data_IF_498664079002
#
_entry.id   IF_498664079002
#
_cell.length_a   1.000
_cell.length_b   1.000
_cell.length_c   1.000
_cell.angle_alpha   90.00
_cell.angle_beta   90.00
_cell.angle_gamma   90.00
#
_symmetry.space_group_name_H-M   'P 1'
#
loop_
_entity.id
_entity.type
_entity.pdbx_description
1 polymer ?
#
# COMPACT_ATOMS: atom_id res chain seq x y z
N UNK A 1 45.59 -146.84 3.57
CA UNK A 1 46.49 -148.75 3.66
C UNK A 1 46.73 -148.52 2.34
N UNK A 2 48.12 -149.34 2.12
CA UNK A 2 48.59 -148.94 0.67
C UNK A 2 49.02 -150.79 0.48
N UNK A 3 48.66 -151.13 -0.77
CA UNK A 3 49.57 -152.97 -0.42
C UNK A 3 50.57 -152.44 -2.39
N UNK A 4 51.82 -153.69 -2.45
CA UNK A 4 52.51 -153.81 -3.28
C UNK A 4 52.89 -155.15 -3.16
N UNK A 5 52.97 -155.88 -4.06
CA UNK A 5 53.29 -157.16 -4.44
C UNK A 5 55.17 -157.68 -4.42
N UNK A 6 55.35 -158.41 -3.66
CA UNK A 6 57.03 -158.75 -4.30
C UNK A 6 57.18 -159.52 -4.98
N UNK A 7 57.39 -159.44 -6.62
CA UNK A 7 57.57 -160.54 -7.69
C UNK A 7 58.39 -161.59 -7.36
N UNK A 8 58.05 -162.67 -6.33
CA UNK A 8 59.01 -163.99 -6.40
C UNK A 8 58.21 -164.42 -5.15
N UNK A 9 58.33 -164.05 -4.75
CA UNK A 9 57.50 -165.08 -3.13
C UNK A 9 56.40 -164.48 -3.18
N UNK A 10 55.46 -165.34 -2.91
CA UNK A 10 53.51 -164.90 -3.15
C UNK A 10 53.21 -164.83 -1.66
N UNK A 11 53.88 -163.37 -1.53
CA UNK A 11 53.66 -162.36 -0.06
C UNK A 11 53.29 -161.26 -0.39
N UNK A 12 52.27 -160.75 0.31
CA UNK A 12 51.50 -159.32 0.54
C UNK A 12 52.12 -158.44 1.29
N UNK A 13 52.74 -157.16 1.02
CA UNK A 13 53.28 -156.75 1.89
C UNK A 13 51.81 -155.04 2.41
N UNK A 14 51.52 -155.18 3.51
CA UNK A 14 50.51 -154.40 3.26
C UNK A 14 50.94 -153.41 5.09
N UNK A 15 51.16 -152.29 4.43
CA UNK A 15 51.60 -151.42 5.32
C UNK A 15 50.30 -150.74 6.08
N UNK A 16 49.94 -150.82 7.20
CA UNK A 16 48.57 -150.13 7.90
C UNK A 16 49.03 -149.48 8.56
N UNK A 17 48.84 -147.77 8.43
CA UNK A 17 48.97 -146.77 9.63
C UNK A 17 47.82 -146.29 10.18
N UNK A 18 47.85 -146.19 11.68
CA UNK A 18 47.09 -146.10 12.05
C UNK A 18 46.01 -144.49 11.80
N UNK A 19 45.06 -144.75 11.67
CA UNK A 19 43.84 -143.98 11.30
C UNK A 19 44.61 -141.93 12.62
N UNK A 20 44.54 -143.13 13.69
CA UNK A 20 44.75 -141.95 15.03
C UNK A 20 45.95 -141.01 15.44
N UNK A 21 46.94 -141.88 14.88
CA UNK A 21 48.25 -141.07 14.24
C UNK A 21 48.17 -139.93 13.54
N UNK A 22 47.37 -140.37 12.10
CA UNK A 22 47.46 -139.48 10.90
C UNK A 22 46.66 -138.59 11.19
N UNK A 23 45.92 -138.68 12.38
CA UNK A 23 44.79 -137.44 12.22
C UNK A 23 45.26 -137.04 13.89
N UNK A 24 45.79 -136.81 14.05
CA UNK A 24 46.60 -136.05 15.19
C UNK A 24 47.19 -134.77 15.14
N UNK A 25 48.00 -134.75 14.09
CA UNK A 25 48.18 -133.62 13.47
C UNK A 25 47.38 -132.51 12.91
N UNK A 26 46.25 -133.16 12.30
CA UNK A 26 44.94 -132.53 11.83
C UNK A 26 44.15 -131.45 13.07
N UNK A 27 43.91 -132.73 13.94
CA UNK A 27 43.26 -132.38 14.78
C UNK A 27 43.78 -130.93 15.64
N UNK A 28 44.86 -130.84 15.41
CA UNK A 28 45.56 -129.96 16.70
C UNK A 28 46.09 -128.74 16.04
N UNK A 29 45.75 -128.72 14.52
CA UNK A 29 45.49 -127.46 13.46
C UNK A 29 44.04 -127.13 13.70
N UNK A 30 43.14 -128.14 13.52
CA UNK A 30 41.96 -127.37 13.50
C UNK A 30 41.20 -127.04 15.05
N UNK A 31 42.11 -127.59 16.44
CA UNK A 31 41.74 -126.77 17.63
C UNK A 31 42.83 -125.50 17.68
N UNK A 32 43.78 -125.16 16.93
CA UNK A 32 44.49 -124.26 16.98
C UNK A 32 43.42 -123.04 16.04
N UNK A 33 42.69 -123.64 14.71
CA UNK A 33 42.09 -122.06 13.98
C UNK A 33 40.78 -122.30 14.51
N UNK A 34 40.26 -122.88 15.14
CA UNK A 34 38.96 -122.81 16.02
C UNK A 34 39.54 -121.70 17.35
N UNK A 35 40.35 -121.77 17.93
CA UNK A 35 40.71 -121.09 18.99
C UNK A 35 41.33 -119.90 18.60
N UNK A 36 41.79 -119.82 17.75
CA UNK A 36 42.31 -118.38 17.04
C UNK A 36 40.99 -117.37 16.33
N UNK A 37 39.90 -118.73 15.78
CA UNK A 37 39.03 -117.68 15.63
C UNK A 37 37.86 -117.58 16.03
N UNK A 38 37.89 -117.82 17.56
CA UNK A 38 37.21 -117.76 18.77
C UNK A 38 37.68 -116.12 19.16
N UNK A 39 38.96 -116.42 19.23
CA UNK A 39 40.10 -115.26 19.94
C UNK A 39 39.64 -114.23 19.16
N UNK A 40 39.97 -114.05 17.71
CA UNK A 40 39.51 -112.54 16.57
C UNK A 40 37.97 -112.24 16.62
N UNK A 41 36.98 -113.52 16.95
CA UNK A 41 35.27 -112.96 17.01
C UNK A 41 35.50 -112.55 18.51
N UNK A 42 36.10 -112.69 19.75
CA UNK A 42 35.72 -112.02 21.04
C UNK A 42 36.29 -110.48 20.48
N UNK A 43 37.64 -110.20 19.98
CA UNK A 43 38.35 -109.16 19.78
C UNK A 43 37.53 -108.42 18.70
N UNK A 44 36.47 -108.97 17.90
CA UNK A 44 36.08 -108.05 16.82
C UNK A 44 34.44 -107.81 17.73
N UNK A 45 33.82 -108.52 18.70
CA UNK A 45 33.09 -108.18 20.00
C UNK A 45 33.04 -106.64 20.38
N UNK A 46 34.54 -106.90 21.30
CA UNK A 46 35.15 -106.32 21.95
C UNK A 46 35.13 -105.07 21.75
N UNK A 47 36.25 -104.38 20.21
CA UNK A 47 36.39 -103.48 19.27
C UNK A 47 35.20 -102.89 19.11
N UNK A 48 34.23 -103.62 18.56
CA UNK A 48 32.62 -103.53 18.42
C UNK A 48 32.31 -102.77 19.36
N UNK A 49 31.64 -103.22 20.64
CA UNK A 49 31.56 -102.64 22.01
C UNK A 49 32.10 -101.09 22.25
N UNK A 50 33.52 -101.32 22.06
CA UNK A 50 34.24 -100.17 22.19
C UNK A 50 34.22 -99.19 21.37
N UNK A 51 33.86 -98.99 20.16
CA UNK A 51 33.43 -98.30 18.98
C UNK A 51 32.24 -98.10 18.77
N UNK A 52 31.26 -98.36 19.40
CA UNK A 52 29.78 -98.08 19.63
C UNK A 52 29.50 -97.50 20.93
N UNK A 53 30.27 -97.82 21.98
CA UNK A 53 29.93 -97.06 23.13
C UNK A 53 31.11 -95.05 22.92
N UNK A 54 32.21 -95.96 22.40
CA UNK A 54 33.19 -94.12 22.42
C UNK A 54 32.51 -92.94 21.43
N UNK A 55 32.33 -94.02 20.17
CA UNK A 55 31.80 -93.20 18.79
C UNK A 55 30.48 -93.16 18.77
N UNK A 56 30.43 -93.80 18.26
CA UNK A 56 28.29 -94.04 17.79
C UNK A 56 27.42 -93.55 18.92
N UNK A 57 27.51 -93.47 19.58
CA UNK A 57 26.80 -93.21 21.78
C UNK A 57 27.22 -91.77 21.41
N UNK A 58 27.70 -91.06 21.58
CA UNK A 58 28.28 -89.55 21.23
C UNK A 58 27.96 -89.20 20.15
N UNK A 59 28.00 -89.57 18.85
CA UNK A 59 27.58 -89.07 17.73
C UNK A 59 25.88 -89.22 17.82
N UNK A 60 25.42 -90.13 18.18
CA UNK A 60 23.93 -89.75 18.41
C UNK A 60 23.28 -89.10 19.24
N UNK A 61 24.13 -89.17 20.05
CA UNK A 61 23.27 -87.66 21.31
C UNK A 61 23.57 -86.46 20.63
N UNK A 62 25.14 -86.28 20.21
CA UNK A 62 24.65 -84.81 19.03
C UNK A 62 24.14 -84.96 17.79
N UNK A 63 23.46 -85.80 17.67
CA UNK A 63 22.40 -85.84 16.04
C UNK A 63 21.16 -85.63 16.87
N UNK A 64 20.84 -85.73 17.82
CA UNK A 64 19.79 -85.59 19.04
C UNK A 64 19.66 -84.44 19.06
N UNK A 65 20.67 -83.87 19.58
CA UNK A 65 21.01 -82.26 19.80
C UNK A 65 20.62 -81.15 18.61
N UNK A 66 21.60 -81.84 17.81
CA UNK A 66 21.45 -81.02 16.49
C UNK A 66 20.22 -81.56 16.35
N UNK A 67 19.06 -82.56 15.76
CA UNK A 67 17.51 -82.71 15.55
C UNK A 67 16.87 -81.03 16.57
N UNK A 68 17.11 -81.77 17.64
CA UNK A 68 16.50 -80.71 18.63
C UNK A 68 16.72 -79.17 18.19
N UNK A 69 18.16 -78.75 17.50
CA UNK A 69 18.07 -77.49 17.26
C UNK A 69 17.53 -77.16 15.88
N UNK A 70 17.59 -77.57 15.18
CA UNK A 70 17.20 -77.87 13.60
C UNK A 70 15.36 -77.08 13.87
N UNK A 71 15.10 -77.84 14.87
CA UNK A 71 13.68 -77.70 15.07
C UNK A 71 13.29 -76.67 16.21
N UNK A 72 14.48 -75.97 16.49
CA UNK A 72 14.36 -74.32 16.89
C UNK A 72 14.88 -74.51 18.34
N UNK A 73 14.53 -75.67 18.54
CA UNK A 73 15.69 -75.28 20.30
C UNK A 73 16.94 -74.71 20.29
N UNK A 74 17.34 -73.98 20.87
CA UNK A 74 18.61 -73.39 20.96
C UNK A 74 19.05 -72.90 22.20
N UNK A 75 18.03 -73.78 22.92
CA UNK A 75 19.11 -74.12 24.83
C UNK A 75 19.74 -75.32 24.34
N UNK A 76 19.95 -76.27 23.78
CA UNK A 76 20.70 -77.39 23.54
C UNK A 76 22.28 -77.55 23.69
N UNK A 77 23.02 -78.31 24.40
CA UNK A 77 24.08 -77.76 24.82
C UNK A 77 24.71 -79.36 24.82
N UNK A 78 25.88 -79.44 24.00
CA UNK A 78 26.51 -81.17 24.25
C UNK A 78 27.39 -81.03 25.04
N UNK A 79 27.42 -81.34 26.18
CA UNK A 79 28.14 -82.45 27.48
C UNK A 79 29.07 -83.36 27.19
N UNK A 80 29.57 -83.34 26.09
CA UNK A 80 30.19 -84.29 25.94
C UNK A 80 32.29 -83.75 25.63
N UNK A 81 32.53 -84.30 26.25
CA UNK A 81 34.23 -83.50 26.74
C UNK A 81 35.21 -85.00 26.63
N UNK A 82 35.48 -84.79 25.13
CA UNK A 82 36.78 -85.60 24.75
C UNK A 82 38.27 -84.70 24.12
N UNK A 83 39.47 -85.29 24.03
CA UNK A 83 40.64 -84.76 23.53
C UNK A 83 40.41 -84.76 22.05
N UNK A 84 39.37 -86.02 21.24
CA UNK A 84 39.65 -86.45 19.84
C UNK A 84 38.56 -85.40 19.13
N UNK A 85 38.39 -85.51 18.20
CA UNK A 85 37.61 -85.14 16.83
C UNK A 85 36.23 -84.89 17.33
N UNK A 86 35.56 -85.92 18.27
CA UNK A 86 34.37 -85.69 18.48
C UNK A 86 33.93 -84.78 19.89
N UNK A 87 35.22 -84.46 20.74
CA UNK A 87 35.38 -83.27 21.25
C UNK A 87 35.32 -81.80 21.01
N UNK A 88 36.13 -81.76 20.09
CA UNK A 88 36.02 -80.46 19.29
C UNK A 88 34.64 -80.58 18.09
N UNK A 89 34.38 -81.07 17.46
CA UNK A 89 32.65 -81.12 17.26
C UNK A 89 32.12 -80.43 18.26
N UNK A 90 31.52 -81.29 19.37
CA UNK A 90 30.28 -81.10 20.27
C UNK A 90 31.33 -79.99 20.91
N UNK A 91 32.48 -78.95 21.21
CA UNK A 91 32.76 -77.31 21.19
C UNK A 91 32.29 -76.70 20.07
N UNK A 92 32.11 -77.15 18.77
CA UNK A 92 32.44 -76.13 17.97
C UNK A 92 30.59 -76.40 17.48
N UNK A 93 29.35 -77.36 17.77
CA UNK A 93 27.99 -77.25 17.82
C UNK A 93 28.20 -76.42 19.09
N UNK A 94 28.33 -76.40 20.21
CA UNK A 94 28.09 -75.66 21.21
C UNK A 94 28.46 -73.94 20.76
N UNK A 95 29.75 -73.78 20.04
CA UNK A 95 29.43 -72.31 19.43
C UNK A 95 28.80 -71.92 18.83
N UNK A 96 28.25 -72.84 17.69
CA UNK A 96 27.28 -72.62 16.81
C UNK A 96 25.93 -72.26 17.14
N UNK A 97 25.45 -72.96 18.45
CA UNK A 97 24.16 -72.54 19.38
C UNK A 97 24.45 -71.84 20.08
N UNK A 98 25.34 -70.94 20.59
CA UNK A 98 25.70 -69.67 21.28
C UNK A 98 25.73 -68.21 19.73
N UNK A 99 26.41 -68.59 19.06
CA UNK A 99 26.22 -67.09 18.04
C UNK A 99 24.91 -67.47 17.26
N UNK A 100 24.17 -68.40 17.13
CA UNK A 100 22.59 -68.23 16.49
C UNK A 100 21.70 -67.56 17.94
N UNK A 101 21.89 -67.88 19.34
CA UNK A 101 21.33 -67.62 20.10
C UNK A 101 21.67 -65.54 20.33
N UNK A 102 22.81 -65.53 20.53
CA UNK A 102 22.97 -63.87 20.19
C UNK A 102 22.28 -63.56 19.34
N UNK A 103 22.47 -64.01 17.84
CA UNK A 103 21.42 -63.07 16.71
C UNK A 103 20.54 -63.15 16.70
N UNK A 104 19.83 -64.32 17.41
CA UNK A 104 18.47 -64.63 17.73
C UNK A 104 18.11 -63.03 18.53
N UNK A 105 18.46 -62.81 19.76
CA UNK A 105 18.65 -62.25 21.12
C UNK A 105 18.91 -60.57 20.08
N UNK A 106 19.29 -60.77 19.52
CA UNK A 106 20.26 -59.38 18.39
C UNK A 106 18.63 -58.54 17.30
N UNK A 107 18.19 -59.79 17.16
CA UNK A 107 17.23 -59.79 16.20
C UNK A 107 15.91 -58.87 16.63
N UNK A 108 15.86 -60.04 17.88
CA UNK A 108 14.13 -60.00 18.74
C UNK A 108 14.46 -58.08 19.29
N UNK A 109 15.65 -57.32 19.69
CA UNK A 109 15.69 -56.21 19.73
C UNK A 109 15.78 -55.02 18.94
N UNK A 110 16.51 -55.68 17.68
CA UNK A 110 15.87 -54.72 16.21
C UNK A 110 14.22 -54.62 16.02
N UNK A 111 13.66 -55.90 16.10
CA UNK A 111 12.16 -55.97 15.80
C UNK A 111 11.71 -54.69 17.19
N UNK A 112 11.82 -54.79 18.44
CA UNK A 112 11.40 -53.82 19.10
C UNK A 112 11.45 -52.74 18.65
N UNK A 113 12.75 -51.77 18.15
CA UNK A 113 13.24 -50.58 17.97
C UNK A 113 12.47 -50.41 16.24
N UNK A 114 12.17 -51.26 15.26
CA UNK A 114 11.58 -51.02 14.03
C UNK A 114 10.23 -51.01 14.60
N UNK A 115 9.36 -51.58 15.35
CA UNK A 115 8.08 -51.51 15.73
C UNK A 115 7.60 -50.21 16.19
N UNK A 116 8.77 -49.52 17.47
CA UNK A 116 8.55 -48.14 17.86
C UNK A 116 8.69 -46.90 16.87
N UNK A 117 9.21 -47.31 16.11
CA UNK A 117 10.13 -45.87 15.12
C UNK A 117 9.03 -46.36 13.84
N UNK A 118 8.15 -47.35 13.33
CA UNK A 118 6.97 -46.85 12.34
C UNK A 118 6.02 -46.50 13.05
N UNK A 119 5.37 -46.95 14.44
CA UNK A 119 4.53 -46.14 15.42
C UNK A 119 4.96 -44.79 15.16
N UNK A 120 5.79 -44.69 15.67
CA UNK A 120 5.84 -43.23 15.55
C UNK A 120 6.12 -42.27 13.82
N UNK A 121 6.61 -43.28 13.31
CA UNK A 121 6.45 -42.35 11.86
C UNK A 121 4.72 -42.29 11.69
N UNK A 122 4.59 -43.12 12.38
CA UNK A 122 2.48 -42.93 11.23
C UNK A 122 2.32 -42.16 12.09
N UNK A 123 2.95 -42.02 13.54
CA UNK A 123 1.46 -41.06 14.76
C UNK A 123 2.05 -39.40 13.63
N UNK A 124 3.55 -39.04 13.76
CA UNK A 124 3.81 -37.59 13.14
C UNK A 124 3.71 -37.13 12.21
N UNK A 125 3.72 -38.30 11.08
CA UNK A 125 2.56 -38.14 9.52
C UNK A 125 1.46 -38.02 9.74
N UNK A 126 0.61 -38.57 10.94
CA UNK A 126 -1.07 -37.79 11.14
C UNK A 126 -0.84 -36.27 11.38
N UNK A 127 -0.08 -36.03 12.68
CA UNK A 127 -0.03 -34.72 13.01
C UNK A 127 0.72 -34.05 11.87
N UNK A 128 1.38 -34.22 11.02
CA UNK A 128 1.80 -33.36 9.94
C UNK A 128 0.41 -33.38 9.01
N UNK A 129 -0.47 -34.43 8.39
CA UNK A 129 -1.57 -33.86 7.54
C UNK A 129 -2.36 -32.94 8.27
N UNK A 130 -2.70 -32.95 9.67
CA UNK A 130 -3.30 -31.76 10.11
C UNK A 130 -2.61 -30.55 10.31
N UNK A 131 -1.21 -30.53 10.16
CA UNK A 131 -0.67 -28.91 10.24
C UNK A 131 -0.54 -28.61 8.64
N UNK A 132 -0.69 -29.14 7.40
CA UNK A 132 -1.00 -29.35 5.66
C UNK A 132 -2.20 -28.73 5.89
N UNK A 133 -3.50 -29.72 6.90
CA UNK A 133 -4.85 -29.18 6.40
C UNK A 133 -5.23 -27.58 7.29
N UNK A 134 -3.94 -27.21 7.82
CA UNK A 134 -3.84 -25.61 8.62
C UNK A 134 -3.35 -24.91 7.46
N UNK A 135 -2.40 -25.41 6.82
CA UNK A 135 -1.67 -24.15 5.83
C UNK A 135 -2.67 -24.26 4.50
N UNK A 136 -3.05 -25.00 4.34
CA UNK A 136 -4.12 -24.72 2.88
C UNK A 136 -4.95 -24.28 3.25
N UNK A 137 -6.25 -23.97 4.46
CA UNK A 137 -6.99 -22.99 4.55
C UNK A 137 -6.37 -21.76 4.79
N UNK A 138 -5.45 -21.12 5.35
CA UNK A 138 -4.45 -19.98 5.17
C UNK A 138 -4.34 -20.05 3.78
N UNK A 139 -3.54 -20.36 2.86
CA UNK A 139 -3.39 -20.51 1.60
C UNK A 139 -4.79 -19.70 1.10
N UNK A 140 -5.77 -20.34 1.07
CA UNK A 140 -6.92 -20.25 0.31
C UNK A 140 -7.62 -19.01 0.98
N UNK A 141 -7.64 -18.41 2.09
CA UNK A 141 -7.54 -17.00 2.71
C UNK A 141 -6.72 -15.95 1.89
N UNK A 142 -5.35 -16.42 1.93
CA UNK A 142 -4.53 -15.34 0.82
C UNK A 142 -4.88 -15.11 -0.49
N UNK A 143 -4.92 -16.40 -1.35
CA UNK A 143 -5.76 -16.30 -2.23
C UNK A 143 -6.98 -15.58 -2.33
N UNK A 144 -8.27 -15.19 -1.25
CA UNK A 144 -9.48 -14.56 -1.54
C UNK A 144 -9.09 -13.43 -1.12
N UNK A 145 -7.93 -13.03 -0.18
CA UNK A 145 -7.23 -11.34 -0.21
C UNK A 145 -7.24 -10.82 -1.04
N UNK A 146 -5.55 -11.80 -1.88
CA UNK A 146 -5.46 -11.52 -3.25
C UNK A 146 -6.34 -11.10 -4.50
N UNK A 147 -7.47 -11.63 -4.73
CA UNK A 147 -8.46 -11.49 -5.35
C UNK A 147 -9.24 -10.09 -4.94
N UNK A 148 -9.52 -9.83 -3.54
CA UNK A 148 -10.46 -8.78 -3.06
C UNK A 148 -9.34 -7.66 -3.45
N UNK A 149 -8.08 -7.81 -2.74
CA UNK A 149 -7.25 -6.52 -3.56
C UNK A 149 -6.84 -6.35 -4.65
N UNK A 150 -7.72 -6.84 -5.73
CA UNK A 150 -7.40 -6.87 -6.77
C UNK A 150 -8.37 -5.81 -7.62
N UNK A 151 -9.78 -6.29 -7.09
CA UNK A 151 -10.56 -5.77 -7.15
C UNK A 151 -11.01 -4.22 -6.59
N UNK A 152 -10.20 -3.94 -5.55
CA UNK A 152 -9.74 -2.86 -4.65
C UNK A 152 -9.28 -1.85 -5.63
N UNK A 153 -8.02 -2.29 -6.17
CA UNK A 153 -7.41 -1.85 -6.87
C UNK A 153 -7.93 -1.44 -8.00
N UNK A 154 -8.75 -1.88 -9.17
CA UNK A 154 -9.44 -1.23 -10.17
C UNK A 154 -10.55 -0.53 -9.78
N UNK A 155 -10.97 -0.58 -8.82
CA UNK A 155 -12.07 0.38 -8.16
C UNK A 155 -11.42 1.97 -7.99
N UNK A 156 -10.08 1.50 -7.03
CA UNK A 156 -9.20 2.68 -7.14
C UNK A 156 -8.59 3.68 -8.76
N UNK A 157 -8.13 2.64 -9.49
CA UNK A 157 -7.82 3.13 -10.83
C UNK A 157 -9.05 3.89 -11.17
N UNK A 158 -10.38 3.57 -10.89
CA UNK A 158 -11.42 4.44 -11.88
C UNK A 158 -11.45 5.59 -11.15
N UNK A 159 -11.71 5.47 -9.52
CA UNK A 159 -11.84 6.40 -8.74
C UNK A 159 -10.42 7.55 -9.23
N UNK A 160 -9.39 7.47 -9.75
CA UNK A 160 -8.25 8.28 -9.75
C UNK A 160 -8.59 9.06 -11.29
N UNK A 161 -8.94 8.41 -12.18
CA UNK A 161 -9.06 8.78 -13.78
C UNK A 161 -10.39 9.71 -13.64
N UNK A 162 -11.59 9.33 -12.31
CA UNK A 162 -12.47 10.23 -12.42
C UNK A 162 -11.89 11.66 -11.21
N UNK A 163 -10.85 11.50 -10.64
CA UNK A 163 -10.56 12.61 -9.69
C UNK A 163 -9.04 13.52 -10.62
N UNK A 164 -8.44 12.81 -11.73
CA UNK A 164 -8.07 13.81 -13.05
C UNK A 164 -8.96 14.11 -13.63
N UNK A 165 -10.12 14.21 -14.03
CA UNK A 165 -11.28 14.66 -14.60
C UNK A 165 -11.27 15.89 -13.88
N UNK A 166 -11.91 15.74 -12.25
CA UNK A 166 -12.55 16.71 -11.78
C UNK A 166 -11.09 17.87 -11.50
N UNK A 167 -9.39 17.44 -11.66
CA UNK A 167 -8.78 18.30 -11.71
C UNK A 167 -8.53 19.27 -13.08
N UNK A 168 -9.19 18.23 -14.24
CA UNK A 168 -8.86 19.12 -15.70
C UNK A 168 -9.88 19.70 -15.48
N UNK A 169 -10.95 20.07 -15.07
CA UNK A 169 -12.33 20.54 -14.74
C UNK A 169 -11.93 21.61 -14.16
N UNK A 170 -11.19 21.90 -12.59
CA UNK A 170 -11.08 22.76 -11.95
C UNK A 170 -10.08 23.75 -12.26
N UNK A 171 -8.86 23.19 -13.50
CA UNK A 171 -8.12 23.70 -14.36
C UNK A 171 -8.57 24.67 -15.22
N UNK A 172 -9.47 24.51 -15.80
CA UNK A 172 -10.55 25.00 -16.69
C UNK A 172 -11.13 26.27 -16.07
N UNK A 173 -12.04 26.26 -15.19
CA UNK A 173 -12.49 26.89 -14.28
C UNK A 173 -11.48 27.83 -13.57
N UNK A 174 -10.58 27.70 -13.34
CA UNK A 174 -9.26 28.61 -13.16
C UNK A 174 -8.88 29.87 -14.21
N UNK A 175 -8.83 29.39 -15.41
CA UNK A 175 -8.52 29.75 -16.58
C UNK A 175 -9.83 30.63 -17.18
N UNK A 176 -11.20 30.44 -17.05
CA UNK A 176 -12.15 31.25 -16.81
C UNK A 176 -12.72 32.34 -15.69
N UNK A 177 -11.89 31.94 -14.64
CA UNK A 177 -11.72 32.81 -13.74
C UNK A 177 -10.57 34.37 -13.84
N UNK A 178 -9.37 33.65 -14.64
CA UNK A 178 -8.51 34.51 -15.25
C UNK A 178 -8.85 35.44 -16.34
N UNK A 179 -9.90 35.10 -17.29
CA UNK A 179 -10.34 36.10 -18.54
C UNK A 179 -11.37 36.98 -17.84
N UNK A 180 -12.42 36.41 -16.76
CA UNK A 180 -13.31 37.28 -15.61
C UNK A 180 -12.29 37.95 -15.21
N UNK A 181 -11.86 38.04 -14.35
CA UNK A 181 -10.65 39.28 -13.77
C UNK A 181 -9.87 40.10 -14.55
N UNK A 182 -9.29 39.30 -15.93
CA UNK A 182 -8.94 40.78 -16.73
C UNK A 182 -10.03 41.60 -17.00
N UNK A 183 -11.44 40.79 -17.30
CA UNK A 183 -12.35 41.65 -18.24
C UNK A 183 -13.13 42.72 -17.30
N UNK A 184 -12.91 42.51 -15.63
CA UNK A 184 -13.28 43.46 -14.39
C UNK A 184 -11.87 44.32 -14.48
N UNK A 185 -10.60 44.29 -14.54
CA UNK A 185 -9.52 44.90 -14.95
C UNK A 185 -9.82 46.22 -15.34
N UNK A 186 -9.72 45.68 -17.04
CA UNK A 186 -10.00 46.86 -18.20
C UNK A 186 -11.65 47.50 -17.86
N UNK A 187 -12.48 47.23 -17.21
CA UNK A 187 -14.04 47.87 -17.01
C UNK A 187 -13.14 48.75 -15.91
N UNK A 188 -12.57 48.16 -14.87
CA UNK A 188 -11.95 49.19 -13.61
C UNK A 188 -11.56 50.08 -13.89
N UNK A 189 -10.40 49.92 -15.50
CA UNK A 189 -9.38 51.52 -15.54
C UNK A 189 -10.42 52.32 -16.05
N UNK A 190 -11.42 51.78 -16.99
CA UNK A 190 -12.14 53.04 -17.84
C UNK A 190 -13.42 53.39 -16.74
N UNK A 191 -13.59 52.74 -15.89
CA UNK A 191 -14.30 53.78 -14.84
C UNK A 191 -13.09 54.62 -14.48
N UNK A 192 -11.87 54.13 -13.60
CA UNK A 192 -10.68 55.22 -13.10
C UNK A 192 -10.48 56.43 -14.58
N UNK A 193 -10.40 56.21 -15.53
CA UNK A 193 -10.51 57.41 -16.29
C UNK A 193 -11.44 58.08 -16.80
N UNK A 194 -12.86 57.73 -16.31
CA UNK A 194 -13.69 58.48 -16.09
C UNK A 194 -13.99 59.23 -15.33
N UNK A 195 -13.47 58.93 -13.94
CA UNK A 195 -13.18 59.59 -12.73
C UNK A 195 -12.58 60.69 -12.86
N UNK A 196 -11.27 60.33 -13.55
CA UNK A 196 -9.89 61.31 -13.94
C UNK A 196 -11.06 62.73 -14.67
N UNK A 197 -11.75 62.23 -15.49
CA UNK A 197 -11.97 63.38 -16.50
C UNK A 197 -12.83 64.04 -15.80
N UNK A 198 -13.71 63.62 -14.85
CA UNK A 198 -15.00 64.08 -14.36
C UNK A 198 -14.18 65.07 -12.93
N UNK A 199 -13.20 64.93 -12.28
CA UNK A 199 -12.11 65.50 -11.73
C UNK A 199 -11.55 66.52 -12.40
N UNK A 200 -11.42 66.56 -13.83
CA UNK A 200 -10.71 68.03 -14.57
C UNK A 200 -12.05 68.67 -14.63
N UNK A 201 -12.80 68.32 -14.80
CA UNK A 201 -14.15 68.75 -15.74
C UNK A 201 -15.14 69.67 -13.83
N UNK A 202 -14.78 69.11 -12.92
CA UNK A 202 -15.00 70.00 -11.46
C UNK A 202 -14.07 70.96 -11.48
N UNK A 203 -12.99 70.59 -11.57
CA UNK A 203 -11.87 71.78 -11.17
C UNK A 203 -12.32 72.82 -12.01
N UNK A 204 -12.28 72.52 -13.88
CA UNK A 204 -12.51 73.84 -14.30
C UNK A 204 -13.89 74.60 -14.24
N UNK A 205 -15.24 73.70 -13.62
CA UNK A 205 -16.42 74.40 -12.69
C UNK A 205 -16.20 75.03 -12.00
N UNK A 206 -15.57 74.69 -10.99
CA UNK A 206 -14.59 75.84 -10.16
C UNK A 206 -14.21 76.98 -10.51
N UNK A 207 -13.13 77.27 -11.21
CA UNK A 207 -12.62 78.10 -11.98
C UNK A 207 -14.00 79.23 -12.45
N UNK A 208 -14.75 78.68 -12.78
CA UNK A 208 -15.85 78.78 -14.06
C UNK A 208 -16.68 79.97 -12.41
N UNK A 209 -17.11 78.99 -12.00
CA UNK A 209 -17.76 79.49 -10.01
C UNK A 209 -17.13 80.77 -9.96
N UNK A 210 -15.94 80.38 -9.58
CA UNK A 210 -14.94 81.74 -9.27
C UNK A 210 -15.20 82.79 -10.15
N UNK A 211 -14.73 82.89 -11.18
CA UNK A 211 -14.97 83.46 -12.37
C UNK A 211 -16.24 84.69 -12.47
N UNK A 212 -17.43 83.54 -11.99
CA UNK A 212 -18.75 84.35 -12.10
C UNK A 212 -18.91 85.33 -10.92
N UNK A 213 -18.32 84.83 -9.85
CA UNK A 213 -18.65 85.79 -8.57
C UNK A 213 -17.59 86.92 -9.05
N UNK A 214 -16.76 86.98 -9.38
CA UNK A 214 -15.57 88.17 -9.27
C UNK A 214 -16.49 89.07 -10.61
N UNK A 215 -17.06 88.42 -11.55
CA UNK A 215 -17.33 89.21 -12.21
C UNK A 215 -18.68 89.98 -11.99
N UNK A 216 -19.68 89.33 -11.16
CA UNK A 216 -20.68 89.87 -10.69
C UNK A 216 -20.35 90.74 -9.56
N UNK A 217 -19.62 90.57 -8.41
CA UNK A 217 -18.81 91.61 -7.38
C UNK A 217 -17.99 93.12 -8.32
N UNK A 218 -17.90 93.02 -9.63
CA UNK A 218 -17.27 93.83 -10.45
C UNK A 218 -18.28 94.72 -10.79
N UNK A 219 -19.51 94.25 -11.43
CA UNK A 219 -20.72 94.52 -11.58
C UNK A 219 -21.44 95.35 -10.50
N UNK A 220 -21.51 95.04 -9.74
CA UNK A 220 -22.12 95.69 -7.93
C UNK A 220 -21.31 97.05 -7.68
N UNK A 221 -19.99 96.99 -7.56
CA UNK A 221 -19.02 98.67 -7.80
C UNK A 221 -19.51 99.27 -8.77
N UNK A 222 -19.56 98.66 -9.96
CA UNK A 222 -20.01 99.55 -10.88
C UNK A 222 -21.09 100.08 -10.83
N UNK A 223 -22.12 99.62 -10.31
CA UNK A 223 -23.49 99.91 -9.85
C UNK A 223 -23.67 101.01 -9.02
N UNK A 224 -22.79 100.68 -8.14
CA UNK A 224 -22.22 101.70 -6.72
C UNK A 224 -22.31 103.11 -7.31
N UNK A 225 -21.66 102.88 -8.09
CA UNK A 225 -20.86 104.13 -8.92
C UNK A 225 -21.54 104.65 -9.77
N UNK A 226 -22.55 103.91 -10.25
CA UNK A 226 -23.29 104.71 -11.23
C UNK A 226 -24.49 105.27 -10.15
N UNK A 227 -25.11 104.64 -9.60
CA UNK A 227 -26.09 105.27 -8.43
C UNK A 227 -25.53 106.37 -7.77
N UNK A 228 -24.23 106.67 -7.22
CA UNK A 228 -23.44 108.12 -7.14
C UNK A 228 -24.01 108.87 -7.87
N UNK A 229 -22.98 108.87 -9.31
CA UNK A 229 -23.59 109.74 -10.18
C UNK A 229 -24.98 110.05 -10.29
N UNK A 230 -25.89 109.26 -10.34
CA UNK A 230 -27.61 109.55 -10.74
C UNK A 230 -27.82 110.20 -9.63
N UNK A 231 -27.14 110.18 -8.19
CA UNK A 231 -27.38 111.00 -6.78
C UNK A 231 -27.19 112.40 -7.04
N UNK A 232 -25.57 112.49 -7.78
CA UNK A 232 -24.74 113.97 -8.38
C UNK A 232 -26.24 114.84 -8.92
N UNK A 233 -26.44 113.96 -10.33
CA UNK A 233 -27.64 114.49 -11.56
C UNK A 233 -28.66 114.81 -10.82
N UNK A 234 -29.19 114.31 -10.09
CA UNK A 234 -30.63 114.74 -8.89
C UNK A 234 -30.63 115.66 -7.98
N UNK A 235 -29.40 116.01 -7.63
CA UNK A 235 -29.08 117.26 -6.40
C UNK A 235 -28.72 118.38 -7.75
N UNK A 236 -28.31 118.30 -8.64
CA UNK A 236 -27.64 118.97 -9.65
C UNK A 236 -29.22 119.21 -10.14
N UNK A 237 -30.10 118.79 -10.31
CA UNK A 237 -31.56 119.05 -11.20
C UNK A 237 -32.38 119.67 -10.33
N UNK A 238 -32.28 119.35 -8.79
CA UNK A 238 -32.80 119.96 -7.70
C UNK A 238 -32.27 121.37 -7.66
N UNK A 239 -30.72 121.76 -7.50
CA UNK A 239 -30.09 122.94 -7.30
C UNK A 239 -30.58 123.83 -8.80
N UNK A 240 -30.46 123.34 -9.91
CA UNK A 240 -31.07 123.41 -11.60
C UNK A 240 -32.50 124.21 -11.23
N UNK A 241 -33.05 123.35 -10.83
CA UNK A 241 -34.75 124.02 -10.62
C UNK A 241 -34.73 125.06 -9.21
N UNK A 242 -34.22 124.95 -8.49
CA UNK A 242 -33.76 126.30 -7.54
C UNK A 242 -33.72 127.13 -8.13
N UNK A 243 -32.25 127.26 -8.92
CA UNK A 243 -31.90 128.60 -9.68
C UNK A 243 -33.17 129.31 -10.66
N UNK A 244 -33.60 128.21 -11.24
CA UNK A 244 -34.55 128.62 -12.57
C UNK A 244 -36.01 129.22 -11.97
N UNK A 245 -36.52 129.05 -10.32
CA UNK A 245 -37.31 129.37 -9.98
C UNK A 245 -36.95 130.74 -9.76
N UNK A 246 -35.76 130.66 -8.58
CA UNK A 246 -35.11 132.27 -8.63
C UNK A 246 -35.35 133.48 -9.85
N UNK A 247 -34.92 132.59 -10.96
CA UNK A 247 -34.98 133.34 -12.07
C UNK A 247 -36.38 133.76 -12.25
N UNK A 248 -37.46 132.61 -12.50
CA UNK A 248 -38.57 133.19 -12.97
C UNK A 248 -39.20 133.87 -12.33
N UNK A 249 -39.06 134.14 -10.57
CA UNK A 249 -39.94 134.88 -9.72
C UNK A 249 -38.86 136.67 -10.33
N UNK A 250 -37.77 136.73 -10.56
CA UNK A 250 -36.77 137.99 -10.82
C UNK A 250 -37.30 138.76 -12.27
N UNK A 251 -37.75 137.51 -13.14
CA UNK A 251 -38.53 138.08 -14.29
C UNK A 251 -39.88 138.45 -14.40
N UNK A 252 -40.36 137.79 -13.54
CA UNK A 252 -41.71 138.33 -13.44
C UNK A 252 -41.57 139.29 -12.61
N UNK A 253 -40.80 140.02 -11.75
CA UNK A 253 -40.62 141.17 -10.65
C UNK A 253 -40.38 142.38 -11.70
N UNK A 254 -39.55 141.96 -13.01
CA UNK A 254 -39.19 142.94 -14.10
C UNK A 254 -40.15 143.44 -15.26
N UNK A 255 -41.54 143.20 -14.78
CA UNK A 255 -42.57 143.66 -15.76
C UNK A 255 -42.31 143.20 -17.49
N UNK A 256 -43.03 143.89 -18.05
CA UNK A 256 -42.53 143.56 -19.87
C UNK A 256 -41.50 143.34 -20.24
N UNK A 257 -40.09 143.94 -19.71
CA UNK A 257 -39.16 143.65 -20.23
C UNK A 257 -38.83 142.41 -20.09
N UNK A 258 -39.22 141.54 -18.90
CA UNK A 258 -38.61 140.33 -18.49
C UNK A 258 -39.37 139.31 -18.75
N UNK A 259 -40.31 139.17 -19.64
CA UNK A 259 -41.40 138.38 -20.41
C UNK A 259 -40.41 137.26 -21.23
N UNK A 260 -39.47 137.69 -21.80
CA UNK A 260 -38.78 136.88 -22.63
C UNK A 260 -37.56 136.01 -21.44
N UNK A 261 -36.82 136.69 -20.52
CA UNK A 261 -35.90 136.00 -19.82
C UNK A 261 -37.11 134.94 -18.82
N UNK A 262 -38.40 135.39 -18.48
CA UNK A 262 -39.41 133.91 -17.52
C UNK A 262 -39.62 132.67 -18.43
N UNK A 263 -40.18 133.23 -19.75
CA UNK A 263 -40.15 131.97 -20.28
C UNK A 263 -39.21 130.71 -20.64
N UNK A 264 -37.80 131.23 -20.48
CA UNK A 264 -36.46 130.59 -20.79
C UNK A 264 -36.57 129.76 -19.07
N UNK A 265 -36.64 130.81 -18.14
CA UNK A 265 -36.34 130.02 -17.13
C UNK A 265 -37.70 129.17 -16.99
N UNK A 266 -38.93 129.08 -16.60
CA UNK A 266 -39.98 128.49 -16.72
C UNK A 266 -39.19 127.22 -17.90
N UNK A 267 -38.44 127.43 -19.23
CA UNK A 267 -38.31 125.86 -19.81
C UNK A 267 -36.90 124.91 -18.41
N UNK A 268 -36.17 126.21 -18.49
CA UNK A 268 -34.84 125.88 -17.84
C UNK A 268 -35.84 124.82 -16.45
N UNK A 269 -36.93 125.65 -15.36
CA UNK A 269 -37.63 124.63 -14.61
C UNK A 269 -37.83 123.73 -14.89
N UNK A 270 -38.80 123.51 -16.21
CA UNK A 270 -39.69 122.24 -16.55
C UNK A 270 -38.16 121.23 -17.00
N UNK A 271 -37.08 121.97 -17.63
CA UNK A 271 -35.68 120.69 -17.80
C UNK A 271 -35.17 120.06 -16.76
N UNK A 272 -35.10 120.69 -15.25
CA UNK A 272 -34.65 120.28 -14.70
C UNK A 272 -35.52 119.52 -13.91
N UNK A 273 -37.16 119.56 -13.37
CA UNK A 273 -37.46 118.63 -13.22
C UNK A 273 -37.77 117.44 -13.71
N UNK A 274 -38.02 117.49 -14.92
CA UNK A 274 -37.81 116.17 -15.96
C UNK A 274 -35.89 115.20 -15.35
N UNK A 275 -35.20 116.31 -15.56
CA UNK A 275 -33.56 115.80 -14.96
C UNK A 275 -34.01 114.95 -14.08
N UNK A 276 -34.55 115.74 -13.19
CA UNK A 276 -34.58 114.80 -11.59
C UNK A 276 -35.29 113.51 -11.79
N UNK A 277 -36.72 113.44 -12.17
CA UNK A 277 -37.45 112.57 -12.55
C UNK A 277 -36.74 111.57 -12.85
N UNK A 278 -35.87 111.88 -14.02
CA UNK A 278 -34.87 110.49 -15.26
C UNK A 278 -33.82 110.18 -14.01
N UNK A 279 -33.46 110.99 -13.25
CA UNK A 279 -32.34 110.60 -12.43
C UNK A 279 -32.78 109.70 -11.25
N UNK A 280 -33.90 109.81 -10.49
CA UNK A 280 -34.67 108.82 -9.70
C UNK A 280 -34.99 108.05 -10.26
N UNK A 281 -35.53 107.85 -11.87
CA UNK A 281 -36.00 106.12 -12.52
C UNK A 281 -34.59 105.34 -12.61
N UNK A 282 -33.65 106.15 -12.83
CA UNK A 282 -32.36 105.53 -13.15
C UNK A 282 -31.76 105.16 -11.99
N UNK A 283 -31.82 105.63 -10.28
CA UNK A 283 -31.63 105.10 -9.14
C UNK A 283 -32.29 103.86 -8.70
N UNK A 284 -33.65 104.37 -9.25
CA UNK A 284 -34.78 102.73 -9.17
C UNK A 284 -34.11 101.74 -9.87
N UNK A 285 -34.08 101.53 -11.24
CA UNK A 285 -33.48 100.85 -11.82
C UNK A 285 -32.00 99.89 -11.25
N UNK A 286 -31.10 101.42 -10.94
CA UNK A 286 -29.83 100.75 -10.24
C UNK A 286 -30.22 100.08 -8.82
N UNK A 287 -30.95 100.54 -8.21
CA UNK A 287 -31.61 99.39 -6.80
C UNK A 287 -31.95 97.99 -6.98
N UNK A 288 -32.73 98.06 -8.16
CA UNK A 288 -33.13 96.43 -8.36
C UNK A 288 -32.18 95.79 -9.51
N UNK A 289 -30.98 96.51 -9.92
CA UNK A 289 -29.83 95.52 -10.32
C UNK A 289 -28.98 95.54 -9.64
N UNK A 290 -28.79 95.99 -8.25
CA UNK A 290 -28.07 95.91 -6.92
C UNK A 290 -28.78 94.33 -6.39
N UNK A 291 -29.98 94.50 -5.87
CA UNK A 291 -30.84 93.56 -5.54
C UNK A 291 -30.82 91.96 -6.08
N UNK A 292 -30.63 92.22 -7.32
CA UNK A 292 -30.61 90.90 -8.08
C UNK A 292 -29.05 90.57 -8.53
N UNK A 293 -27.94 91.22 -8.44
CA UNK A 293 -26.75 91.04 -8.07
C UNK A 293 -26.59 90.55 -6.72
N UNK A 294 -27.39 90.86 -5.98
CA UNK A 294 -26.57 90.31 -4.51
C UNK A 294 -27.71 89.12 -4.31
N UNK A 295 -28.72 88.80 -5.01
CA UNK A 295 -29.29 87.26 -5.34
C UNK A 295 -28.61 86.61 -6.15
N UNK A 296 -27.81 86.87 -7.34
CA UNK A 296 -26.91 86.49 -7.94
C UNK A 296 -25.41 85.65 -6.88
N UNK A 297 -24.87 86.53 -6.34
CA UNK A 297 -24.18 86.23 -5.88
C UNK A 297 -23.87 84.81 -4.28
N UNK A 298 -25.62 85.03 -3.39
CA UNK A 298 -25.97 83.98 -2.93
C UNK A 298 -26.34 82.98 -3.74
N UNK A 299 -26.45 82.96 -5.21
CA UNK A 299 -26.64 81.85 -6.40
C UNK A 299 -25.30 80.92 -6.06
N UNK A 300 -24.55 81.90 -6.85
CA UNK A 300 -22.76 81.65 -6.78
C UNK A 300 -22.45 80.77 -5.98
N UNK A 301 -22.56 81.34 -4.47
CA UNK A 301 -22.33 80.40 -3.44
C UNK A 301 -22.71 79.13 -3.15
N UNK A 302 -23.69 79.05 -3.42
CA UNK A 302 -24.37 77.93 -3.50
C UNK A 302 -24.34 76.80 -4.60
N UNK A 303 -24.00 77.09 -5.66
CA UNK A 303 -23.29 76.76 -6.96
C UNK A 303 -22.15 76.07 -6.33
N UNK A 304 -21.09 76.75 -5.77
CA UNK A 304 -19.71 76.93 -5.34
C UNK A 304 -19.65 75.63 -3.85
N UNK A 305 -20.26 75.80 -3.23
CA UNK A 305 -20.76 74.17 -1.93
C UNK A 305 -21.35 72.89 -2.60
N UNK A 306 -21.99 73.78 -3.73
CA UNK A 306 -22.20 71.91 -4.12
C UNK A 306 -21.27 71.50 -5.07
N UNK A 307 -20.31 72.02 -5.80
CA UNK A 307 -19.28 71.66 -6.34
C UNK A 307 -18.23 71.16 -5.63
N UNK A 308 -18.06 71.91 -3.99
CA UNK A 308 -17.25 70.78 -3.22
C UNK A 308 -17.66 69.52 -2.87
N UNK A 309 -19.07 69.14 -2.75
CA UNK A 309 -19.57 68.19 -2.33
C UNK A 309 -19.29 67.22 -3.28
N UNK A 310 -19.42 67.76 -4.61
CA UNK A 310 -19.23 66.46 -5.48
C UNK A 310 -17.80 66.58 -5.47
N UNK A 311 -17.22 67.02 -5.34
CA UNK A 311 -15.35 66.95 -5.41
C UNK A 311 -14.82 65.85 -4.68
N UNK A 312 -15.55 66.01 -3.33
CA UNK A 312 -15.70 65.15 -2.27
C UNK A 312 -16.10 63.53 -2.91
N UNK A 313 -17.26 63.63 -3.70
CA UNK A 313 -17.84 62.39 -3.92
C UNK A 313 -17.31 61.88 -4.85
N UNK A 314 -16.77 62.41 -6.27
CA UNK A 314 -15.74 62.03 -7.29
C UNK A 314 -14.14 61.55 -6.95
N UNK A 315 -13.92 62.21 -5.58
CA UNK A 315 -12.54 61.49 -4.95
C UNK A 315 -12.64 60.35 -4.09
N UNK A 316 -13.95 59.95 -3.45
CA UNK A 316 -14.56 59.17 -2.82
C UNK A 316 -14.77 57.67 -3.97
N UNK A 317 -14.96 58.28 -5.22
CA UNK A 317 -15.15 56.93 -5.94
C UNK A 317 -13.97 57.00 -6.53
N UNK A 318 -13.38 57.45 -7.10
CA UNK A 318 -11.63 57.20 -7.49
C UNK A 318 -11.30 56.42 -6.26
N UNK A 319 -11.14 56.60 -4.64
CA UNK A 319 -10.67 55.53 -3.85
C UNK A 319 -11.62 54.16 -4.11
N UNK A 320 -12.57 54.15 -4.51
CA UNK A 320 -13.28 53.03 -4.52
C UNK A 320 -12.78 51.98 -5.68
N UNK A 321 -12.62 52.34 -6.77
CA UNK A 321 -11.80 52.18 -8.15
C UNK A 321 -10.36 51.78 -7.73
N UNK A 322 -9.57 52.52 -6.71
CA UNK A 322 -8.27 51.93 -6.34
C UNK A 322 -8.66 50.45 -5.75
N UNK A 323 -9.45 50.23 -4.92
CA UNK A 323 -9.30 49.31 -3.82
C UNK A 323 -10.38 48.34 -4.93
N UNK A 324 -10.72 48.61 -5.50
CA UNK A 324 -11.13 47.16 -6.90
C UNK A 324 -10.03 46.89 -7.52
N UNK A 325 -9.40 47.61 -8.07
CA UNK A 325 -7.90 47.32 -8.66
C UNK A 325 -7.56 46.37 -7.83
N UNK A 326 -6.89 46.57 -6.35
CA UNK A 326 -5.86 45.53 -5.57
C UNK A 326 -6.81 44.43 -5.51
N UNK A 327 -7.96 44.46 -5.09
CA UNK A 327 -8.87 43.20 -5.10
C UNK A 327 -7.99 42.10 -6.25
N UNK A 328 -8.31 42.96 -7.64
CA UNK A 328 -8.41 42.19 -8.90
C UNK A 328 -6.48 41.74 -8.71
N UNK A 329 -5.84 42.04 -8.53
CA UNK A 329 -4.32 41.58 -8.17
C UNK A 329 -4.38 40.84 -7.53
N UNK A 330 -5.19 40.91 -6.20
CA UNK A 330 -5.09 39.53 -5.32
C UNK A 330 -5.22 38.53 -5.91
N UNK A 331 -7.21 38.84 -6.69
CA UNK A 331 -7.48 37.18 -7.34
C UNK A 331 -6.23 36.90 -8.38
N UNK A 332 -5.62 37.43 -9.58
CA UNK A 332 -4.85 37.38 -10.33
C UNK A 332 -3.80 36.36 -9.55
N UNK A 333 -2.93 36.66 -8.38
CA UNK A 333 -2.45 35.78 -7.77
C UNK A 333 -2.35 34.52 -6.97
N UNK A 334 -4.39 34.66 -6.10
CA UNK A 334 -4.89 33.22 -6.27
C UNK A 334 -4.83 32.64 -7.24
N UNK A 335 -5.21 33.08 -8.84
CA UNK A 335 -4.97 32.49 -9.89
C UNK A 335 -4.09 31.48 -10.21
N UNK A 336 -2.82 32.02 -10.47
CA UNK A 336 -1.43 31.67 -10.28
C UNK A 336 -1.06 30.31 -9.15
N UNK A 337 -1.46 30.98 -7.79
CA UNK A 337 -1.31 29.68 -6.77
C UNK A 337 -2.34 28.45 -6.53
N UNK A 338 -3.67 28.71 -7.72
CA UNK A 338 -4.11 27.56 -8.03
C UNK A 338 -3.93 27.19 -8.49
N UNK A 339 -3.45 27.40 -9.91
CA UNK A 339 -2.49 26.83 -11.53
C UNK A 339 -1.42 25.80 -11.21
N UNK A 340 -0.78 26.18 -9.98
CA UNK A 340 0.84 25.66 -9.62
C UNK A 340 -0.01 24.39 -8.48
N UNK A 341 -1.02 24.59 -7.90
CA UNK A 341 -1.52 23.07 -6.80
C UNK A 341 -2.48 22.57 -8.08
N UNK A 342 -2.75 22.98 -9.23
CA UNK A 342 -3.33 21.99 -9.88
C UNK A 342 -2.63 20.86 -10.84
N UNK A 343 -0.94 21.53 -10.96
CA UNK A 343 -0.29 20.84 -11.66
C UNK A 343 0.63 19.51 -11.14
N UNK A 344 0.67 20.34 -9.41
CA UNK A 344 0.85 19.23 -8.35
C UNK A 344 0.09 17.81 -8.01
N UNK A 345 -1.14 18.43 -8.10
CA UNK A 345 -2.32 17.30 -7.80
C UNK A 345 -1.92 16.58 -9.24
N UNK A 346 -2.03 16.80 -10.64
CA UNK A 346 -1.83 15.96 -11.61
C UNK A 346 -0.60 15.03 -11.60
N UNK A 347 0.30 15.71 -11.26
CA UNK A 347 1.90 14.86 -11.13
C UNK A 347 1.19 13.77 -9.71
N UNK A 348 0.71 14.08 -8.59
CA UNK A 348 0.54 13.47 -7.41
C UNK A 348 -0.10 12.21 -7.98
N UNK A 349 -1.02 12.50 -9.23
CA UNK A 349 -2.83 11.72 -9.40
C UNK A 349 -1.87 10.74 -10.58
N UNK A 350 -0.56 10.83 -10.83
CA UNK A 350 -0.13 9.95 -12.20
C UNK A 350 0.91 9.01 -10.66
N UNK A 351 1.51 9.69 -9.92
CA UNK A 351 2.14 8.95 -8.70
C UNK A 351 1.77 7.52 -8.15
N UNK A 352 0.12 7.92 -7.66
CA UNK A 352 -0.46 7.36 -7.38
C UNK A 352 -1.08 6.03 -8.75
N UNK A 353 -1.56 6.27 -9.35
CA UNK A 353 -1.84 5.38 -10.71
C UNK A 353 -0.71 4.42 -11.15
N UNK A 354 0.25 4.66 -10.94
CA UNK A 354 1.70 3.96 -11.20
C UNK A 354 1.34 2.85 -9.74
N UNK A 355 1.14 3.61 -8.62
CA UNK A 355 1.37 2.63 -6.61
C UNK A 355 0.15 1.71 -7.06
N UNK A 356 -0.85 2.30 -7.91
CA UNK A 356 -1.92 1.11 -7.76
C UNK A 356 -1.84 -0.12 -8.97
N UNK A 357 -0.97 0.30 -9.85
CA UNK A 357 -0.40 -0.49 -11.37
C UNK A 357 0.55 -1.71 -10.53
N UNK A 358 0.98 -1.26 -9.45
CA UNK A 358 2.36 -2.24 -8.46
C UNK A 358 1.95 -3.16 -7.72
N UNK A 359 0.60 -2.60 -6.59
CA UNK A 359 -0.36 -3.33 -6.42
C UNK A 359 -0.54 -4.27 -7.16
N UNK A 360 -1.73 -4.50 -8.43
CA UNK A 360 -1.85 -5.23 -9.36
C UNK A 360 -1.27 -6.15 -9.41
N UNK A 361 -0.15 -5.82 -9.88
CA UNK A 361 1.39 -6.57 -10.50
C UNK A 361 1.36 -7.99 -9.06
N UNK A 362 1.58 -7.03 -7.74
CA UNK A 362 1.34 -7.68 -6.50
C UNK A 362 0.73 -8.83 -6.32
N UNK A 363 -0.60 -8.47 -6.62
CA UNK A 363 -1.70 -9.10 -6.34
C UNK A 363 -2.22 -10.49 -7.27
N UNK A 364 -1.18 -10.06 -8.36
CA UNK A 364 -1.23 -11.20 -9.70
C UNK A 364 -0.33 -12.33 -9.20
N UNK A 365 0.30 -11.90 -8.74
CA UNK A 365 2.39 -12.76 -7.98
C UNK A 365 1.41 -13.70 -7.07
N UNK A 366 0.64 -13.18 -6.12
CA UNK A 366 0.48 -13.91 -4.86
C UNK A 366 -0.63 -14.91 -4.84
N UNK A 367 -1.84 -14.17 -6.05
CA UNK A 367 -2.66 -15.13 -6.46
C UNK A 367 -1.88 -16.87 -7.17
N UNK A 368 -0.63 -16.59 -8.02
CA UNK A 368 -0.10 -17.30 -8.75
C UNK A 368 0.67 -18.02 -7.71
N UNK A 369 1.54 -17.56 -6.54
CA UNK A 369 2.06 -17.83 -5.66
C UNK A 369 0.72 -19.40 -4.71
N UNK A 370 -0.28 -18.90 -4.18
CA UNK A 370 -1.28 -19.24 -3.44
C UNK A 370 -1.90 -20.75 -4.34
N UNK A 371 -1.50 -20.70 -5.51
CA UNK A 371 -1.85 -21.88 -6.15
C UNK A 371 -0.87 -22.85 -6.20
N UNK A 372 0.82 -22.52 -6.43
CA UNK A 372 1.71 -23.40 -6.44
C UNK A 372 1.88 -23.73 -5.07
N UNK A 373 1.95 -23.14 -3.93
CA UNK A 373 1.41 -23.39 -2.39
C UNK A 373 0.56 -24.62 -2.08
N UNK A 374 -0.43 -24.22 -2.70
CA UNK A 374 -1.37 -24.98 -2.47
C UNK A 374 -1.70 -26.25 -3.38
N UNK A 375 -1.25 -26.39 -4.25
CA UNK A 375 -0.40 -27.38 -4.53
C UNK A 375 0.80 -28.48 -4.54
N UNK A 376 1.66 -27.95 -3.68
CA UNK A 376 2.67 -28.30 -2.67
C UNK A 376 1.73 -29.15 -1.50
N UNK A 377 0.82 -28.39 -1.22
CA UNK A 377 0.27 -28.43 -0.15
C UNK A 377 -0.57 -30.03 -0.23
N UNK A 378 -1.18 -30.01 -1.44
CA UNK A 378 -1.77 -31.28 -1.87
C UNK A 378 -0.54 -32.48 -2.23
N UNK A 379 1.05 -32.29 -2.60
CA UNK A 379 1.46 -33.30 -2.89
C UNK A 379 2.06 -34.00 -1.36
N UNK A 380 2.46 -32.73 -0.03
CA UNK A 380 2.69 -33.30 0.71
C UNK A 380 1.66 -34.32 1.75
N UNK A 381 0.39 -33.84 1.23
CA UNK A 381 -0.58 -34.53 2.35
C UNK A 381 -0.92 -35.62 1.62
N UNK A 382 -0.45 -36.26 0.23
CA UNK A 382 -0.29 -37.26 -0.27
C UNK A 382 1.29 -38.59 0.07
N UNK A 383 2.02 -37.30 -0.01
CA UNK A 383 3.32 -38.28 0.51
C UNK A 383 3.25 -38.32 2.10
N UNK A 384 2.72 -37.79 2.63
CA UNK A 384 2.60 -37.88 4.74
C UNK A 384 1.64 -38.78 4.45
N UNK A 385 0.55 -39.52 3.90
CA UNK A 385 -0.81 -40.03 3.59
C UNK A 385 0.51 -41.76 3.44
N UNK A 386 1.08 -41.86 2.22
CA UNK A 386 1.93 -42.61 2.01
C UNK A 386 3.00 -43.00 2.66
N UNK A 387 3.76 -42.28 3.94
CA UNK A 387 4.51 -42.87 4.85
C UNK A 387 3.68 -43.78 6.09
N UNK A 388 2.86 -42.99 6.16
CA UNK A 388 1.97 -43.11 6.80
C UNK A 388 1.24 -45.04 6.75
N UNK A 389 0.96 -45.60 5.43
CA UNK A 389 0.68 -46.41 5.12
C UNK A 389 2.33 -47.55 5.43
N UNK A 390 3.01 -47.08 4.62
CA UNK A 390 4.34 -47.82 4.65
C UNK A 390 4.50 -48.26 6.36
N UNK A 391 4.63 -47.04 7.05
CA UNK A 391 5.09 -47.48 8.48
C UNK A 391 4.02 -48.49 8.82
N UNK A 392 2.89 -48.33 8.33
CA UNK A 392 2.09 -49.56 9.01
C UNK A 392 2.28 -50.79 8.33
N UNK A 393 2.53 -50.96 7.13
CA UNK A 393 3.21 -52.11 6.44
C UNK A 393 4.19 -52.60 7.07
N UNK A 394 5.10 -52.00 7.52
CA UNK A 394 6.69 -52.31 8.30
C UNK A 394 6.71 -52.38 9.48
N UNK A 395 5.06 -52.17 10.24
CA UNK A 395 5.29 -52.87 10.88
C UNK A 395 4.33 -53.64 11.24
N UNK A 396 3.53 -54.42 10.55
CA UNK A 396 3.28 -55.68 10.16
C UNK A 396 3.86 -56.88 9.47
N UNK A 397 4.73 -56.52 8.78
CA UNK A 397 5.94 -57.29 8.27
C UNK A 397 6.86 -57.54 9.44
N UNK A 398 7.40 -56.65 10.62
CA UNK A 398 8.14 -56.46 11.67
C UNK A 398 7.20 -57.66 12.57
N UNK A 399 6.10 -57.41 12.63
CA UNK A 399 5.39 -58.82 13.81
C UNK A 399 5.53 -59.80 13.44
N UNK A 400 5.20 -60.00 11.72
CA UNK A 400 5.15 -61.31 11.61
C UNK A 400 6.75 -61.88 11.52
N UNK A 401 8.12 -61.29 11.14
CA UNK A 401 9.29 -61.22 11.64
C UNK A 401 9.00 -61.79 13.45
N UNK A 402 8.60 -61.15 14.18
CA UNK A 402 8.51 -61.66 15.73
C UNK A 402 7.39 -62.73 15.81
N UNK A 403 6.63 -63.14 15.12
CA UNK A 403 6.29 -64.11 15.44
C UNK A 403 7.24 -65.32 14.64
N UNK A 404 7.92 -65.32 13.76
CA UNK A 404 9.11 -66.75 13.18
C UNK A 404 10.06 -66.48 14.47
N UNK A 405 10.67 -65.42 14.82
CA UNK A 405 11.63 -65.01 16.06
C UNK A 405 11.36 -66.31 17.41
N UNK A 406 10.42 -66.03 17.33
CA UNK A 406 9.51 -66.80 18.73
C UNK A 406 9.78 -68.40 18.32
N UNK A 407 9.49 -68.99 17.31
CA UNK A 407 10.35 -70.31 16.53
C UNK A 407 11.11 -70.83 17.85
N UNK A 408 11.86 -70.07 17.30
CA UNK A 408 13.22 -70.36 18.27
C UNK A 408 13.34 -70.10 19.55
N UNK A 409 13.32 -71.29 20.58
CA UNK A 409 13.23 -71.48 22.23
C UNK A 409 14.73 -71.09 22.23
N UNK A 410 14.90 -69.96 23.07
CA UNK A 410 16.32 -69.18 23.96
C UNK A 410 16.39 -69.62 25.07
N UNK A 411 15.39 -69.79 26.25
CA UNK A 411 15.27 -69.52 27.41
C UNK A 411 14.97 -70.96 27.73
#
# INVERSE_FOLDING_TARGET
MSYNLVPEVDWVFAVTQNATEANSAANLLLKIILAATAVSAMISIFLGYVVSKKITLPINELMGLMDKAANGDITVISHFHSKDELGNLSANFNKMISNIKSLIIDIDEAILIVINGAELLTKVSKENVESISQVSFEIENIAKGANHQAKETDYTYTLFEKFGKLIDTASIMNLKINEYSSSIKESNNNGKAIVKDLQEKNNAQSKLSNNLTYAIENLDKKSLNIKDITNTISDIAEQTNLLSLNAAIEAAKSGKQGNGFAVVADEIKKLASQSKSAAEEISFIIGEIQNQMHYSVNTAKSVELAIDKQTIAVSNTEKAFDTISEKICNIASKIDESSKLFSELKNNKNVMLNSVQNISSICEKTAASSEEVSASTEQQTASMESISVESENLKNQIIKLKETSKLFKIR
#
